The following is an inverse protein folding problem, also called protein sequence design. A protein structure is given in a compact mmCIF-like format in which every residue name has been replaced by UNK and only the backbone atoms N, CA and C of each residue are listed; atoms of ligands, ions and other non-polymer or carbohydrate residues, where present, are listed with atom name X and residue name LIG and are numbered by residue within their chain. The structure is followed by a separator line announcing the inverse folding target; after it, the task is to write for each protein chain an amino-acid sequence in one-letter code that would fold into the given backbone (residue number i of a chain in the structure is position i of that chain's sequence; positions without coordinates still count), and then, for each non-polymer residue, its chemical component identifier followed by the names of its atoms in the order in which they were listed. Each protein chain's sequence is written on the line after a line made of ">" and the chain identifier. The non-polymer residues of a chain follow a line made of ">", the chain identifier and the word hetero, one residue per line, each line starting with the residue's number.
data_IF_037289404560
#
_entry.id   IF_037289404560
#
_cell.length_a   1.000
_cell.length_b   1.000
_cell.length_c   1.000
_cell.angle_alpha   90.00
_cell.angle_beta   90.00
_cell.angle_gamma   90.00
#
_symmetry.space_group_name_H-M   'P 1'
#
loop_
_entity.id
_entity.type
_entity.pdbx_description
1 polymer ?
#
# COMPACT_ATOMS: atom_id res chain seq x y z
N UNK A 1 1.04 5.73 -4.29
CA UNK A 1 0.84 4.05 -4.70
C UNK A 1 1.49 3.62 -5.75
N UNK A 2 1.71 2.45 -6.12
CA UNK A 2 2.37 2.09 -7.09
C UNK A 2 1.85 0.15 -6.96
N UNK A 3 0.97 0.27 -8.05
CA UNK A 3 0.43 -1.10 -8.96
C UNK A 3 1.06 -1.59 -9.81
N UNK A 4 1.58 -3.03 -9.50
CA UNK A 4 2.41 -4.03 -10.89
C UNK A 4 1.28 -4.93 -11.10
N UNK A 5 1.26 -4.46 -12.64
CA UNK A 5 0.52 -5.37 -13.24
C UNK A 5 1.47 -6.77 -14.18
N UNK A 6 1.15 -7.96 -13.93
CA UNK A 6 1.48 -9.29 -14.10
C UNK A 6 2.67 -9.58 -13.03
N UNK A 7 2.54 -10.90 -12.92
CA UNK A 7 3.35 -12.22 -12.97
C UNK A 7 5.06 -12.48 -12.16
N UNK A 8 5.09 -12.14 -10.97
CA UNK A 8 5.78 -12.60 -9.93
C UNK A 8 5.62 -12.87 -8.89
N UNK A 9 6.13 -14.62 -9.46
CA UNK A 9 5.73 -15.81 -8.51
C UNK A 9 6.57 -15.99 -7.45
N UNK A 10 5.73 -14.79 -5.98
CA UNK A 10 6.61 -14.99 -4.79
C UNK A 10 5.95 -16.42 -4.04
N UNK A 11 7.48 -16.99 -3.36
CA UNK A 11 6.88 -17.87 -2.34
C UNK A 11 5.92 -18.06 -1.69
N UNK A 12 5.88 -19.54 -1.66
CA UNK A 12 4.35 -19.37 -1.52
C UNK A 12 3.89 -19.40 0.29
N UNK A 13 3.24 -18.83 0.86
CA UNK A 13 3.09 -18.71 2.35
C UNK A 13 1.85 -19.78 1.82
N UNK A 14 2.10 -21.10 3.07
CA UNK A 14 1.01 -21.67 3.31
C UNK A 14 0.07 -21.15 4.34
N UNK A 15 -1.02 -21.25 3.89
CA UNK A 15 -2.28 -21.01 4.95
C UNK A 15 -2.20 -21.63 6.17
N UNK A 16 -2.39 -21.75 7.35
CA UNK A 16 -2.57 -21.69 8.39
C UNK A 16 -3.57 -21.08 9.14
N UNK A 17 -4.33 -21.10 9.87
CA UNK A 17 -5.42 -20.71 10.38
C UNK A 17 -4.70 -20.70 12.18
N UNK A 18 -3.97 -19.85 12.37
CA UNK A 18 -4.07 -19.17 13.65
C UNK A 18 -4.56 -18.04 14.63
N UNK A 19 -4.26 -17.49 15.71
CA UNK A 19 -4.92 -16.54 16.29
C UNK A 19 -4.49 -14.74 14.94
N UNK A 20 -5.68 -14.20 14.82
CA UNK A 20 -5.55 -13.08 13.47
C UNK A 20 -4.42 -12.09 13.54
N UNK A 21 -2.86 -12.68 13.54
CA UNK A 21 -2.01 -12.20 13.23
C UNK A 21 -1.26 -11.58 11.94
N UNK A 22 -1.49 -10.36 11.75
CA UNK A 22 -1.28 -9.86 10.33
C UNK A 22 0.18 -9.63 10.40
N UNK A 23 0.76 -10.49 9.80
CA UNK A 23 3.05 -10.72 10.01
C UNK A 23 2.93 -8.81 9.07
N UNK A 24 4.09 -8.25 9.92
CA UNK A 24 4.70 -6.88 9.06
C UNK A 24 4.82 -6.78 7.97
N UNK A 25 4.27 -6.03 6.75
CA UNK A 25 4.74 -6.13 5.94
C UNK A 25 6.18 -5.16 5.02
N UNK A 26 6.61 -5.97 4.96
CA UNK A 26 8.18 -5.57 4.53
C UNK A 26 8.59 -4.42 4.21
N UNK A 27 9.23 -3.20 4.51
CA UNK A 27 9.77 -2.13 4.30
C UNK A 27 11.21 -2.05 3.75
N UNK A 28 11.13 -1.14 2.32
CA UNK A 28 12.30 -1.17 2.11
C UNK A 28 12.79 0.69 2.06
N UNK A 29 13.84 0.63 2.87
CA UNK A 29 13.92 2.41 3.16
C UNK A 29 15.60 2.66 2.78
N UNK A 30 15.26 3.41 1.73
CA UNK A 30 16.51 4.49 0.95
C UNK A 30 17.04 5.22 1.71
N UNK A 31 18.33 5.58 2.07
CA UNK A 31 19.27 6.14 3.05
C UNK A 31 19.05 7.16 2.84
N UNK A 32 18.63 8.50 1.71
CA UNK A 32 18.23 9.34 1.78
C UNK A 32 17.05 9.67 2.61
N UNK A 33 16.00 9.06 1.70
CA UNK A 33 14.43 8.68 2.64
C UNK A 33 14.67 8.50 4.13
N UNK A 34 15.51 7.91 4.70
CA UNK A 34 16.19 7.48 6.14
C UNK A 34 15.87 8.87 6.50
N UNK A 35 17.13 9.42 6.08
CA UNK A 35 17.61 10.96 6.74
C UNK A 35 16.12 11.89 6.26
N UNK A 36 15.48 12.13 5.29
CA UNK A 36 14.25 13.14 5.33
C UNK A 36 12.94 12.91 6.35
N UNK A 37 12.80 11.11 6.53
CA UNK A 37 11.95 10.58 7.39
C UNK A 37 12.30 11.61 8.60
N UNK A 38 12.88 11.63 9.14
CA UNK A 38 13.54 12.28 10.70
C UNK A 38 12.57 13.87 10.58
N UNK A 39 13.48 14.12 9.75
CA UNK A 39 13.49 15.64 9.88
C UNK A 39 12.17 16.17 8.45
N UNK A 40 11.48 15.72 7.60
CA UNK A 40 10.61 15.91 7.28
C UNK A 40 9.41 15.10 7.43
N UNK A 41 9.40 14.29 7.54
CA UNK A 41 8.13 13.20 7.65
C UNK A 41 6.69 13.51 8.84
N UNK A 42 5.72 13.84 7.96
CA UNK A 42 4.54 14.53 8.32
C UNK A 42 4.19 13.11 9.34
N UNK A 43 3.19 13.82 10.78
CA UNK A 43 2.90 12.91 11.34
C UNK A 43 1.85 12.43 10.86
N UNK A 44 0.77 11.80 9.58
CA UNK A 44 0.68 11.47 9.14
C UNK A 44 1.03 10.14 8.33
N UNK A 45 2.38 10.76 7.83
CA UNK A 45 3.25 9.83 7.07
C UNK A 45 4.18 8.76 7.85
N UNK A 46 4.37 9.41 9.40
CA UNK A 46 4.58 8.25 10.54
C UNK A 46 3.99 7.75 10.89
N UNK A 47 2.41 7.83 11.13
CA UNK A 47 1.43 6.86 11.66
C UNK A 47 1.45 5.69 10.49
N UNK A 48 1.02 5.87 9.49
CA UNK A 48 0.45 5.01 7.83
C UNK A 48 1.89 4.12 7.85
N UNK A 49 3.13 4.51 8.02
CA UNK A 49 3.98 3.89 7.93
C UNK A 49 4.10 2.66 9.27
N UNK A 50 4.10 3.04 10.17
CA UNK A 50 4.15 2.33 11.65
C UNK A 50 2.96 1.71 11.59
N UNK A 51 1.66 2.04 10.98
CA UNK A 51 0.59 0.73 11.15
C UNK A 51 0.91 -0.20 10.00
N UNK A 52 1.88 -0.15 9.14
CA UNK A 52 1.97 -1.29 8.31
C UNK A 52 3.75 -2.46 8.99
N UNK A 53 4.03 -1.79 9.22
CA UNK A 53 5.59 -1.89 9.64
C UNK A 53 5.40 -2.97 10.70
N UNK A 54 4.51 -2.82 12.17
CA UNK A 54 4.50 -3.24 13.58
C UNK A 54 3.91 -4.13 13.23
N UNK A 55 3.61 -5.50 14.03
CA UNK A 55 3.08 -6.51 14.26
C UNK A 55 1.91 -5.80 14.80
N UNK A 56 0.56 -6.33 14.60
CA UNK A 56 -0.48 -6.06 14.86
C UNK A 56 -1.19 -7.03 16.02
N UNK A 57 -2.28 -7.10 16.22
CA UNK A 57 -2.80 -7.89 17.23
C UNK A 57 -4.03 -7.04 17.21
N UNK A 58 -5.43 -7.88 16.73
CA UNK A 58 -6.45 -7.88 16.97
C UNK A 58 -7.22 -6.86 15.83
N UNK A 59 -8.29 -6.81 15.88
CA UNK A 59 -9.34 -6.47 14.67
C UNK A 59 -8.94 -4.97 13.94
N UNK A 60 -7.57 -4.61 14.38
CA UNK A 60 -7.95 -3.31 12.94
C UNK A 60 -6.81 -3.81 12.16
N UNK A 61 -7.74 -4.18 11.41
CA UNK A 61 -8.05 -4.01 9.78
C UNK A 61 -7.93 -2.88 8.73
N UNK A 62 -7.36 -2.21 9.15
CA UNK A 62 -7.51 -0.37 8.83
C UNK A 62 -7.25 -0.63 7.26
N UNK A 63 -6.53 -1.47 6.73
CA UNK A 63 -6.21 -1.23 5.37
C UNK A 63 -7.42 -2.24 4.81
N UNK A 64 -7.42 -3.28 5.21
CA UNK A 64 -8.51 -4.34 4.35
C UNK A 64 -10.19 -3.76 4.56
N UNK A 65 -10.36 -2.43 5.20
CA UNK A 65 -11.58 -2.05 5.58
C UNK A 65 -11.32 -0.41 4.51
N UNK A 66 -10.19 -0.51 4.66
CA UNK A 66 -10.11 0.92 3.33
C UNK A 66 -10.50 0.59 2.10
N UNK A 67 -9.73 -0.91 1.78
CA UNK A 67 -9.79 -1.35 0.36
C UNK A 67 -11.42 -2.08 0.03
N UNK A 68 -11.65 -2.56 0.89
CA UNK A 68 -13.00 -2.51 0.88
C UNK A 68 -14.39 -1.54 0.67
N UNK A 69 -14.01 -0.65 1.35
CA UNK A 69 -14.94 0.87 0.92
C UNK A 69 -14.02 1.68 -0.43
N UNK A 70 -12.69 1.74 -0.70
CA UNK A 70 -12.23 2.27 -1.92
C UNK A 70 -12.80 1.57 -3.00
N UNK A 71 -12.65 0.60 -3.24
CA UNK A 71 -13.05 -0.62 -4.56
C UNK A 71 -14.64 -1.16 -4.58
N UNK A 72 -14.82 -0.80 -3.00
CA UNK A 72 -16.21 -1.16 -2.85
C UNK A 72 -16.91 -2.34 -3.33
N UNK A 73 -16.14 -3.76 -2.59
CA UNK A 73 -16.24 -4.97 -2.76
C UNK A 73 -17.69 -5.55 -2.95
N UNK A 74 -18.36 -5.17 -2.39
CA UNK A 74 -20.15 -5.74 -1.89
C UNK A 74 -21.16 -4.91 -2.48
N UNK A 75 -20.98 -3.92 -3.78
CA UNK A 75 -21.71 -2.79 -4.08
C UNK A 75 -21.82 -2.98 -5.60
N UNK A 76 -23.03 -2.96 -6.30
CA UNK A 76 -23.41 -3.39 -7.80
C UNK A 76 -22.02 -1.88 -8.42
N UNK A 77 -21.34 -2.63 -9.49
CA UNK A 77 -20.29 -1.79 -10.05
C UNK A 77 -19.05 -1.47 -9.29
N UNK A 78 -18.39 -2.71 -8.21
CA UNK A 78 -17.48 -2.66 -7.67
C UNK A 78 -16.73 -3.96 -7.65
N UNK A 79 -15.21 -3.97 -7.84
CA UNK A 79 -14.37 -5.32 -7.85
C UNK A 79 -14.77 -5.95 -6.79
N UNK A 80 -15.03 -7.49 -7.01
CA UNK A 80 -15.07 -8.67 -6.50
C UNK A 80 -14.19 -9.00 -5.21
N UNK A 81 -14.32 -9.06 -3.85
CA UNK A 81 -13.33 -9.00 -2.89
C UNK A 81 -12.31 -10.28 -3.07
N UNK A 82 -12.52 -11.41 -3.77
CA UNK A 82 -11.24 -12.08 -4.15
C UNK A 82 -10.54 -11.93 -5.50
N UNK A 83 -10.54 -10.59 -6.07
CA UNK A 83 -9.79 -9.65 -7.17
C UNK A 83 -9.22 -8.37 -6.19
N UNK A 84 -8.90 -8.90 -5.08
CA UNK A 84 -9.03 -7.63 -3.56
C UNK A 84 -7.02 -7.46 -4.19
N UNK A 85 -6.57 -6.48 -4.67
CA UNK A 85 -5.33 -5.99 -4.39
C UNK A 85 -4.50 -6.72 -2.92
N UNK A 86 -3.41 -6.65 -3.21
CA UNK A 86 -2.67 -7.17 -1.85
C UNK A 86 -1.49 -6.74 -1.48
N UNK A 87 -1.59 -5.73 -0.57
CA UNK A 87 -0.47 -5.30 -0.60
C UNK A 87 0.93 -6.15 0.23
N UNK A 88 2.06 -5.94 -0.88
CA UNK A 88 3.42 -6.80 -0.90
C UNK A 88 4.34 -6.16 -0.06
N UNK A 89 4.74 -4.89 -0.13
CA UNK A 89 5.44 -4.03 0.62
C UNK A 89 5.28 -2.62 0.43
N UNK A 90 6.04 -2.26 1.22
CA UNK A 90 5.91 -0.69 1.44
C UNK A 90 7.76 0.25 1.20
N UNK A 91 8.19 0.79 0.57
CA UNK A 91 8.97 1.85 0.06
C UNK A 91 9.01 3.12 0.71
N UNK A 92 10.21 3.25 1.52
CA UNK A 92 10.25 5.16 1.75
C UNK A 92 11.14 5.71 0.31
N UNK A 93 10.60 6.50 0.27
CA UNK A 93 11.11 7.08 -1.00
C UNK A 93 11.43 8.16 -1.07
N UNK A 94 12.26 9.09 -2.19
CA UNK A 94 12.33 10.50 -2.21
C UNK A 94 11.54 11.25 -3.16
N UNK A 95 11.05 11.96 -3.25
CA UNK A 95 10.33 12.12 -4.85
C UNK A 95 11.24 13.31 -5.78
N UNK A 96 10.74 13.28 -6.85
CA UNK A 96 11.55 14.16 -7.95
C UNK A 96 11.99 15.59 -7.22
N UNK A 97 11.20 16.20 -6.48
CA UNK A 97 10.65 17.30 -5.84
C UNK A 97 12.04 17.81 -4.59
N UNK A 98 12.44 15.98 -4.25
CA UNK A 98 13.15 16.18 -2.66
C UNK A 98 11.95 16.09 -1.58
N UNK A 99 11.24 15.49 -1.62
CA UNK A 99 10.24 14.96 -0.38
C UNK A 99 10.02 13.76 0.02
N UNK A 100 10.34 13.66 1.21
CA UNK A 100 9.72 12.47 1.55
C UNK A 100 8.13 11.90 1.84
N UNK A 101 8.47 10.56 0.69
CA UNK A 101 7.09 10.21 0.62
C UNK A 101 7.07 8.42 0.39
N UNK A 102 5.82 7.84 0.67
CA UNK A 102 5.28 6.25 1.58
C UNK A 102 5.07 5.83 -0.57
N UNK A 103 5.79 4.77 -0.87
CA UNK A 103 5.13 4.30 -1.68
C UNK A 103 4.65 2.57 -1.27
N UNK A 104 3.37 2.61 -1.70
CA UNK A 104 2.63 1.32 -1.23
C UNK A 104 2.42 0.40 -2.16
N UNK A 105 3.23 -0.89 -2.12
CA UNK A 105 3.21 -1.78 -3.39
C UNK A 105 1.82 -2.68 -3.27
N UNK A 106 1.14 -2.52 -4.60
CA UNK A 106 0.43 -3.62 -4.55
C UNK A 106 0.21 -5.15 -5.70
N UNK A 107 0.30 -6.07 -5.08
CA UNK A 107 -0.07 -7.05 -6.19
C UNK A 107 -1.39 -7.12 -6.50
N UNK A 108 -2.02 -6.73 -8.00
CA UNK A 108 -3.03 -7.20 -8.76
C UNK A 108 -3.39 -8.09 -9.86
N UNK A 109 -3.61 -9.55 -9.44
CA UNK A 109 -3.33 -10.08 -10.54
C UNK A 109 -4.91 -10.04 -11.61
N UNK A 110 -6.06 -9.56 -11.15
CA UNK A 110 -7.01 -8.70 -11.71
C UNK A 110 -8.03 -7.52 -11.78
N UNK A 111 -6.62 -6.87 -11.91
CA UNK A 111 -6.79 -4.88 -11.93
C UNK A 111 -6.24 -4.43 -12.91
N UNK A 112 -6.39 -3.50 -13.28
CA UNK A 112 -5.58 -2.90 -13.72
C UNK A 112 -4.90 -1.84 -13.80
N UNK A 113 -4.14 -1.05 -13.84
CA UNK A 113 -3.43 0.48 -13.24
C UNK A 113 -5.00 1.65 -13.23
N UNK A 114 -5.22 1.29 -14.59
CA UNK A 114 -6.66 2.07 -14.80
C UNK A 114 -8.04 1.91 -13.49
N UNK A 115 -7.72 0.77 -12.80
CA UNK A 115 -8.89 0.73 -11.88
C UNK A 115 -8.03 1.55 -10.59
N UNK A 116 -6.71 1.51 -10.60
CA UNK A 116 -6.35 2.46 -9.37
C UNK A 116 -6.58 3.81 -9.29
N UNK A 117 -6.14 4.34 -11.15
CA UNK A 117 -6.38 5.48 -11.16
C UNK A 117 -7.83 6.26 -10.85
N UNK A 118 -8.76 5.54 -11.35
CA UNK A 118 -9.99 6.03 -11.35
C UNK A 118 -10.55 6.04 -9.94
N UNK A 119 -9.66 5.64 -8.74
CA UNK A 119 -9.88 5.45 -7.29
C UNK A 119 -8.91 6.17 -6.69
N UNK A 120 -7.90 7.12 -7.24
CA UNK A 120 -6.60 7.75 -6.24
C UNK A 120 -6.94 8.52 -5.21
N UNK A 121 -8.35 9.50 -6.34
CA UNK A 121 -8.98 10.65 -4.86
C UNK A 121 -9.62 9.85 -3.51
N UNK A 122 -9.67 8.75 -3.40
CA UNK A 122 -10.22 7.56 -3.03
C UNK A 122 -8.86 7.00 -1.99
N UNK A 123 -7.92 6.57 -2.20
CA UNK A 123 -6.60 6.66 -2.01
C UNK A 123 -6.07 7.88 -0.66
N UNK A 124 -6.30 9.07 -1.50
CA UNK A 124 -5.69 10.07 -0.82
C UNK A 124 -6.69 10.60 0.29
N UNK A 125 -7.85 9.98 0.25
CA UNK A 125 -9.10 11.00 0.99
C UNK A 125 -8.73 9.90 2.55
N UNK A 126 -8.35 8.61 2.17
CA UNK A 126 -8.35 7.31 2.96
C UNK A 126 -6.73 7.76 4.39
N UNK A 127 -5.88 7.92 3.51
CA UNK A 127 -4.67 8.77 4.42
C UNK A 127 -4.55 9.79 5.30
N UNK A 128 -5.88 10.64 5.15
CA UNK A 128 -6.10 11.71 5.75
C UNK A 128 -5.85 13.25 4.62
N UNK A 129 -6.58 14.47 5.84
CA UNK A 129 -6.01 15.95 5.07
C UNK A 129 -4.44 15.96 4.30
N UNK A 130 -4.81 16.66 3.35
CA UNK A 130 -3.21 16.99 3.13
C UNK A 130 -2.11 15.91 2.63
N UNK A 131 -3.06 14.97 2.51
CA UNK A 131 -2.10 13.68 1.78
C UNK A 131 -2.20 13.47 0.09
N UNK A 132 -1.09 13.40 -1.05
CA UNK A 132 -1.91 13.62 -2.19
C UNK A 132 -0.72 11.93 -2.10
N UNK A 133 -2.64 11.61 -3.05
CA UNK A 133 -1.87 10.21 -3.67
C UNK A 133 -1.78 10.01 -4.81
N UNK A 134 -0.55 9.06 -5.69
CA UNK A 134 -0.43 9.33 -6.83
C UNK A 134 -0.35 7.83 -7.34
N UNK A 135 -0.82 7.26 -8.35
CA UNK A 135 -0.96 5.57 -8.70
C UNK A 135 -0.15 6.24 -10.23
N UNK A 136 0.69 4.74 -10.27
CA UNK A 136 1.85 4.70 -11.21
C UNK A 136 2.32 2.95 -11.42
N UNK A 137 2.58 2.62 -12.25
CA UNK A 137 3.13 1.32 -12.38
C UNK A 137 4.77 1.33 -11.39
N UNK A 138 4.65 -0.32 -11.04
CA UNK A 138 5.96 -0.46 -10.64
C UNK A 138 6.64 -1.48 -11.34
N UNK A 139 8.14 -1.28 -12.37
CA UNK A 139 8.64 -2.13 -12.92
C UNK A 139 9.74 -1.88 -11.90
N UNK A 140 10.43 -3.20 -11.74
CA UNK A 140 11.79 -3.48 -11.37
C UNK A 140 12.84 -2.93 -12.45
N UNK A 141 13.51 -1.64 -12.26
CA UNK A 141 14.14 -1.10 -12.63
C UNK A 141 15.92 -2.06 -12.10
N UNK A 142 15.85 -3.42 -12.42
CA UNK A 142 17.69 -3.54 -12.55
C UNK A 142 18.16 -2.86 -13.05
N UNK A 143 19.26 -2.40 -12.20
CA UNK A 143 20.43 -1.37 -12.77
C UNK A 143 21.35 -1.69 -11.62
#
# INVERSE_FOLDING_TARGET
>A
MVCNNADLQLPSRNNRNGPQELKPVPCVTYSDAQMLRETCATPILKQVRNDFTRYRYGDEQHLDEALKRIFQFVLGGGIPRRNAPILQMIREEVTEDGKYCLVLVFEAKALELSDFEKRQAKFASFFGPGISAEVGEFSLSYT
#
